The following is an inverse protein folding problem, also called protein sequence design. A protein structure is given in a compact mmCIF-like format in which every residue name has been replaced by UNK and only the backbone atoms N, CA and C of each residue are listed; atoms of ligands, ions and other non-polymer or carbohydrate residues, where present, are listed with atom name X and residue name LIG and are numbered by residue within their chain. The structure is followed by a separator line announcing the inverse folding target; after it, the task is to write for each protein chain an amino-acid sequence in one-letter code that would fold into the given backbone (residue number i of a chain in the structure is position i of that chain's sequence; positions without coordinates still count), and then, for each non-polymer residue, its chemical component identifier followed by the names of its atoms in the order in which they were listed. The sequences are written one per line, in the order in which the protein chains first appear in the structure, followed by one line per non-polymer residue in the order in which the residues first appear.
data_IF_296327130675
#
_entry.id   IF_296327130675
#
_cell.length_a   1.000
_cell.length_b   1.000
_cell.length_c   1.000
_cell.angle_alpha   90.00
_cell.angle_beta   90.00
_cell.angle_gamma   90.00
#
_symmetry.space_group_name_H-M   'P 1'
#
loop_
_entity.id
_entity.type
_entity.pdbx_description
1 polymer ?
#
# COMPACT_ATOMS: atom_id res chain seq x y z
N UNK A 1 5.61 0.91 8.53
CA UNK A 1 4.88 1.81 8.04
C UNK A 1 5.42 2.50 6.61
N UNK A 2 5.01 3.19 5.94
CA UNK A 2 5.81 3.64 4.97
C UNK A 2 5.28 5.14 4.79
N UNK A 3 6.61 6.19 4.31
CA UNK A 3 6.12 7.56 3.61
C UNK A 3 6.08 7.99 2.96
N UNK A 4 5.57 8.46 1.98
CA UNK A 4 5.06 9.05 0.62
C UNK A 4 4.97 10.50 0.71
N UNK A 5 5.91 10.83 -0.25
CA UNK A 5 6.49 12.39 -0.02
C UNK A 5 4.67 12.81 -1.20
N UNK A 6 4.55 13.87 -0.74
CA UNK A 6 3.32 15.15 -1.41
C UNK A 6 3.71 14.66 -3.33
N UNK A 7 2.54 14.30 -3.83
CA UNK A 7 2.24 13.74 -5.07
C UNK A 7 3.32 12.31 -5.59
N UNK A 8 3.65 11.93 -4.42
CA UNK A 8 4.81 10.60 -4.53
C UNK A 8 4.11 9.11 -5.15
N UNK A 9 4.40 8.42 -5.35
CA UNK A 9 3.96 6.98 -5.28
C UNK A 9 4.62 5.83 -4.95
N UNK A 10 4.40 5.19 -4.74
CA UNK A 10 5.41 4.01 -4.25
C UNK A 10 4.43 2.58 -5.05
N UNK A 11 5.37 1.62 -5.09
CA UNK A 11 4.51 -0.11 -5.28
C UNK A 11 5.45 -0.88 -3.91
N UNK A 12 4.35 -2.02 -3.59
CA UNK A 12 4.67 -2.81 -2.43
C UNK A 12 4.15 -3.52 -2.65
N UNK A 13 4.89 -4.37 -2.62
CA UNK A 13 5.02 -6.03 -3.13
C UNK A 13 4.53 -7.08 -1.93
N UNK A 14 4.43 -6.84 -1.33
CA UNK A 14 4.36 -7.48 0.28
C UNK A 14 4.58 -6.77 1.44
N UNK A 15 3.71 -7.20 2.62
CA UNK A 15 4.18 -6.63 4.00
C UNK A 15 5.63 -7.14 4.62
N UNK A 16 6.06 -5.92 4.96
CA UNK A 16 7.53 -5.85 5.38
C UNK A 16 7.47 -6.14 6.89
N UNK A 17 8.06 -6.78 6.76
CA UNK A 17 8.35 -7.69 8.23
C UNK A 17 9.93 -7.69 9.02
N UNK A 18 10.62 -7.26 7.97
CA UNK A 18 11.89 -6.73 8.74
C UNK A 18 12.71 -5.48 7.62
N UNK A 19 13.59 -5.05 7.61
CA UNK A 19 14.49 -3.90 6.83
C UNK A 19 14.57 -4.59 5.59
N UNK A 20 15.32 -5.45 5.36
CA UNK A 20 15.57 -6.22 4.01
C UNK A 20 14.58 -6.94 3.22
N UNK A 21 13.35 -7.56 4.23
CA UNK A 21 11.74 -8.53 3.91
C UNK A 21 10.81 -8.41 4.00
N UNK A 22 10.23 -8.69 2.64
CA UNK A 22 8.82 -8.38 2.42
C UNK A 22 8.33 -10.27 2.56
N UNK A 23 7.11 -9.79 2.60
CA UNK A 23 6.11 -11.72 2.74
C UNK A 23 5.35 -11.11 1.51
N UNK A 24 4.92 -11.30 0.40
CA UNK A 24 4.04 -11.14 -0.39
C UNK A 24 2.57 -11.36 0.10
N UNK A 25 1.79 -10.23 -0.25
CA UNK A 25 0.48 -9.85 0.56
C UNK A 25 -0.53 -11.28 -0.66
N UNK A 26 -1.36 -11.39 0.11
CA UNK A 26 -2.71 -12.32 -0.61
C UNK A 26 -3.95 -12.34 0.11
N UNK A 27 -4.98 -12.04 -0.75
CA UNK A 27 -6.52 -11.98 0.07
C UNK A 27 -6.59 -13.35 0.31
N UNK A 28 -6.95 -13.26 1.78
CA UNK A 28 -7.75 -14.70 2.41
C UNK A 28 -8.71 -14.85 3.12
N UNK A 29 -9.33 -15.49 3.87
CA UNK A 29 -10.26 -15.33 4.88
C UNK A 29 -9.86 -15.23 6.30
N UNK A 30 -10.67 -15.27 7.20
CA UNK A 30 -10.36 -14.48 8.85
C UNK A 30 -9.28 -15.70 8.89
N UNK A 31 -10.02 -16.83 8.98
CA UNK A 31 -8.99 -17.79 9.96
C UNK A 31 -7.66 -17.99 9.46
N UNK A 32 -6.96 -17.80 7.89
CA UNK A 32 -5.57 -17.95 7.49
C UNK A 32 -4.78 -16.19 7.93
N UNK A 33 -5.71 -14.97 8.00
CA UNK A 33 -4.66 -13.85 8.08
C UNK A 33 -3.99 -13.55 8.71
N UNK A 34 -2.81 -13.01 8.59
CA UNK A 34 -1.71 -11.98 9.23
C UNK A 34 -2.44 -11.67 10.29
N UNK A 35 -3.50 -10.88 10.56
CA UNK A 35 -3.79 -10.23 11.74
C UNK A 35 -4.39 -10.84 12.69
N UNK A 36 -4.77 -12.59 12.73
CA UNK A 36 -5.52 -13.21 13.66
C UNK A 36 -4.14 -13.93 14.18
N UNK A 37 -3.40 -14.55 12.81
CA UNK A 37 -2.29 -15.17 13.29
C UNK A 37 -0.86 -14.60 13.76
N UNK A 38 -0.77 -13.41 13.81
CA UNK A 38 0.01 -12.93 14.68
C UNK A 38 -0.36 -11.97 15.54
N UNK A 39 -1.46 -10.93 15.83
CA UNK A 39 -1.97 -10.36 16.84
C UNK A 39 -3.21 -10.56 17.30
N UNK A 40 -3.62 -12.23 17.23
CA UNK A 40 -4.85 -12.52 17.49
C UNK A 40 -5.77 -11.21 17.53
N UNK A 41 -6.04 -10.27 17.05
CA UNK A 41 -6.41 -9.06 17.29
C UNK A 41 -7.24 -9.20 14.98
N UNK A 42 -8.42 -8.61 14.87
CA UNK A 42 -9.25 -9.12 13.58
C UNK A 42 -9.45 -7.66 13.43
N UNK A 43 -10.02 -7.06 14.59
CA UNK A 43 -10.60 -5.64 14.89
C UNK A 43 -10.25 -4.36 13.20
N UNK A 44 -9.14 -4.77 12.99
CA UNK A 44 -8.71 -3.97 11.74
C UNK A 44 -8.65 -4.44 10.60
N UNK A 45 -8.70 -5.79 10.74
CA UNK A 45 -8.81 -6.60 9.18
C UNK A 45 -9.37 -5.80 8.26
N UNK A 46 -8.79 -6.37 6.70
CA UNK A 46 -9.28 -5.28 5.66
C UNK A 46 -8.72 -3.83 5.72
N UNK A 47 -8.08 -2.83 6.45
CA UNK A 47 -7.94 -2.06 6.48
C UNK A 47 -6.22 -1.22 5.96
N UNK A 48 -6.62 -0.34 5.53
CA UNK A 48 -5.49 0.22 5.04
C UNK A 48 -5.50 1.55 5.38
N UNK A 49 -4.95 1.75 6.54
CA UNK A 49 -5.13 2.98 7.35
C UNK A 49 -3.82 4.17 6.41
N UNK A 50 -4.37 5.28 5.99
CA UNK A 50 -3.62 6.46 5.32
C UNK A 50 -3.78 7.67 6.28
N UNK A 51 -2.78 8.28 6.70
CA UNK A 51 -2.69 9.44 7.24
C UNK A 51 -1.89 10.28 6.66
N UNK A 52 -2.67 11.56 6.08
CA UNK A 52 -1.61 12.73 5.69
C UNK A 52 -1.58 13.76 6.25
N UNK A 53 -0.46 14.67 5.91
CA UNK A 53 0.29 15.77 6.87
C UNK A 53 0.95 16.78 5.69
N UNK A 54 0.41 17.86 6.24
CA UNK A 54 0.69 19.15 5.42
C UNK A 54 2.17 19.26 5.48
N UNK A 55 3.46 19.45 4.04
CA UNK A 55 4.84 19.45 4.49
C UNK A 55 4.72 20.62 4.98
N UNK A 56 5.67 21.34 6.11
CA UNK A 56 6.26 22.12 6.96
C UNK A 56 6.71 22.87 6.37
N UNK A 57 7.91 22.64 5.04
CA UNK A 57 8.40 23.55 3.97
C UNK A 57 7.82 23.00 2.60
N UNK A 58 7.00 24.31 2.28
CA UNK A 58 6.15 23.93 0.95
C UNK A 58 6.97 24.48 -0.41
N UNK A 59 7.01 23.76 -1.10
CA UNK A 59 7.79 23.55 -2.39
C UNK A 59 7.69 24.98 -2.78
N UNK A 60 8.31 26.55 -2.48
CA UNK A 60 7.72 27.34 -3.45
C UNK A 60 8.20 27.07 -4.73
N UNK A 61 6.91 27.52 -5.78
CA UNK A 61 7.13 27.33 -7.05
C UNK A 61 8.27 27.93 -7.46
N UNK A 62 9.09 27.61 -7.94
CA UNK A 62 10.51 28.60 -8.95
C UNK A 62 9.78 28.26 -10.03
N UNK A 63 9.44 29.88 -10.25
CA UNK A 63 9.13 30.49 -11.14
C UNK A 63 9.79 30.54 -12.26
N UNK A 64 10.02 28.51 -13.39
CA UNK A 64 10.60 28.88 -14.08
C UNK A 64 9.65 29.61 -15.17
N UNK A 65 10.85 30.68 -16.21
CA UNK A 65 10.81 30.93 -17.25
C UNK A 65 10.88 29.81 -18.15
N UNK A 66 9.99 29.48 -18.46
CA UNK A 66 9.92 27.87 -19.54
C UNK A 66 9.61 28.14 -21.19
N UNK A 67 10.72 28.99 -22.07
CA UNK A 67 11.21 28.70 -23.36
C UNK A 67 10.68 27.27 -23.71
N UNK A 68 9.54 27.41 -24.29
CA UNK A 68 9.05 25.66 -24.71
C UNK A 68 10.12 25.52 -25.77
N UNK A 69 10.45 24.34 -25.46
CA UNK A 69 10.76 23.37 -26.88
C UNK A 69 10.38 21.66 -26.20
N UNK A 70 9.44 21.57 -26.91
CA UNK A 70 8.74 20.38 -26.61
C UNK A 70 9.08 19.06 -27.47
N UNK A 71 9.60 18.06 -26.60
CA UNK A 71 10.21 16.71 -27.03
C UNK A 71 8.93 15.42 -26.77
N UNK A 72 9.04 14.81 -27.33
CA UNK A 72 7.84 13.58 -27.54
C UNK A 72 7.68 12.42 -26.60
N UNK A 73 6.93 12.37 -25.92
CA UNK A 73 7.33 10.66 -24.71
C UNK A 73 7.11 9.37 -25.02
N UNK A 74 7.92 8.73 -24.88
CA UNK A 74 8.35 7.17 -25.14
C UNK A 74 6.57 6.49 -24.27
N UNK A 75 6.27 5.28 -25.00
CA UNK A 75 5.10 4.58 -24.18
C UNK A 75 5.74 3.86 -23.23
N UNK A 76 4.91 3.61 -21.76
CA UNK A 76 4.89 2.75 -21.23
C UNK A 76 4.71 1.22 -21.23
N UNK A 77 5.63 0.09 -20.63
CA UNK A 77 5.37 -1.20 -21.15
C UNK A 77 4.10 -1.40 -19.91
N UNK A 78 3.18 -2.29 -20.38
CA UNK A 78 2.23 -3.03 -20.05
C UNK A 78 2.11 -3.95 -18.91
N UNK A 79 1.68 -4.28 -17.97
CA UNK A 79 2.15 -5.41 -16.82
C UNK A 79 0.91 -6.59 -17.25
N UNK A 80 1.45 -7.62 -17.70
CA UNK A 80 0.43 -9.10 -17.47
C UNK A 80 0.09 -9.59 -16.86
N UNK A 81 -1.14 -10.22 -16.51
CA UNK A 81 -1.84 -11.18 -15.49
C UNK A 81 -1.50 -12.22 -15.51
N UNK A 82 -1.04 -13.07 -14.41
CA UNK A 82 -1.67 -14.63 -14.27
C UNK A 82 -1.30 -14.84 -13.31
N UNK A 83 -2.18 -16.07 -12.71
CA UNK A 83 -2.51 -16.76 -10.99
C UNK A 83 -3.96 -17.23 -10.86
N UNK A 84 -4.39 -18.27 -10.91
CA UNK A 84 -5.75 -18.98 -10.93
C UNK A 84 -5.02 -19.08 -9.23
N UNK A 85 -6.21 -18.91 -8.43
CA UNK A 85 -5.97 -19.56 -7.08
C UNK A 85 -7.38 -20.41 -6.91
N UNK A 86 -7.54 -21.48 -6.37
CA UNK A 86 -8.95 -21.99 -6.24
C UNK A 86 -10.29 -21.45 -5.31
N UNK A 87 -10.97 -21.43 -6.02
CA UNK A 87 -12.31 -20.96 -5.21
C UNK A 87 -12.86 -22.00 -3.99
N UNK A 88 -12.25 -21.68 -2.62
CA UNK A 88 -12.78 -22.04 -1.61
C UNK A 88 -14.33 -21.43 -1.58
N UNK A 89 -15.42 -22.26 -0.97
CA UNK A 89 -16.72 -22.10 -0.43
C UNK A 89 -16.63 -20.61 0.19
N UNK A 90 -17.20 -19.87 0.19
CA UNK A 90 -17.63 -18.49 0.95
C UNK A 90 -19.19 -18.27 1.41
N UNK A 91 -18.42 -19.31 3.14
CA UNK A 91 -19.76 -18.88 4.22
C UNK A 91 -19.17 -17.51 4.10
N UNK A 92 -19.81 -16.97 4.87
CA UNK A 92 -19.75 -15.04 5.64
C UNK A 92 -18.70 -15.43 6.13
N UNK A 93 -17.48 -14.56 5.12
CA UNK A 93 -16.40 -14.70 6.16
C UNK A 93 -15.77 -13.28 5.30
N UNK A 94 -14.81 -12.41 5.95
CA UNK A 94 -14.55 -10.91 5.89
C UNK A 94 -13.20 -11.09 5.35
N UNK A 95 -12.56 -10.22 3.94
CA UNK A 95 -11.47 -10.21 3.26
C UNK A 95 -10.09 -10.19 4.76
N UNK A 96 -9.54 -10.88 4.70
CA UNK A 96 -8.07 -10.60 5.40
C UNK A 96 -7.14 -10.99 4.22
N UNK A 97 -5.39 -10.61 5.14
CA UNK A 97 -4.48 -10.73 3.78
C UNK A 97 -3.87 -11.62 4.71
N UNK A 98 -2.85 -12.58 4.06
CA UNK A 98 -1.96 -13.71 4.53
C UNK A 98 -1.03 -12.69 4.48
N UNK A 99 0.66 -14.10 4.91
CA UNK A 99 1.75 -13.78 4.34
C UNK A 99 2.39 -15.50 3.23
N UNK A 100 2.40 -14.58 2.00
CA UNK A 100 3.11 -15.91 1.10
C UNK A 100 4.54 -15.88 1.48
N UNK A 101 5.35 -15.98 0.15
CA UNK A 101 6.65 -16.24 0.10
C UNK A 101 7.08 -15.21 0.55
N UNK A 102 8.43 -15.02 1.17
CA UNK A 102 9.39 -14.34 1.56
C UNK A 102 10.05 -13.98 0.83
N UNK A 103 11.01 -12.58 0.35
CA UNK A 103 11.08 -11.85 -1.32
C UNK A 103 11.87 -10.44 -0.11
N UNK A 104 13.70 -10.84 -0.70
CA UNK A 104 14.03 -9.24 -0.37
C UNK A 104 13.90 -8.06 -1.14
N UNK A 105 13.99 -7.17 -0.43
CA UNK A 105 13.52 -5.75 -0.44
C UNK A 105 13.67 -4.73 0.51
N UNK A 106 14.85 -4.57 -0.21
CA UNK A 106 15.71 -3.56 0.92
C UNK A 106 14.80 -2.03 0.90
N UNK A 107 14.83 -1.68 2.19
CA UNK A 107 14.58 -0.27 2.79
C UNK A 107 15.33 0.62 3.07
N UNK A 108 15.49 2.35 3.33
CA UNK A 108 15.91 3.23 3.91
C UNK A 108 14.98 3.48 4.93
N UNK A 109 15.75 3.64 5.91
CA UNK A 109 15.13 5.08 7.01
C UNK A 109 15.20 6.28 6.84
N UNK A 110 14.17 6.89 6.82
CA UNK A 110 14.08 8.89 6.59
C UNK A 110 13.31 9.17 8.15
N UNK A 111 13.99 10.41 8.04
CA UNK A 111 13.41 11.17 9.23
C UNK A 111 11.55 12.14 8.31
N UNK A 112 11.00 11.46 9.45
CA UNK A 112 9.63 12.05 9.00
C UNK A 112 9.28 12.74 10.30
N UNK A 113 9.00 14.24 10.05
CA UNK A 113 8.40 15.35 10.96
C UNK A 113 7.48 15.89 10.47
N UNK A 114 6.46 15.02 10.90
CA UNK A 114 5.00 15.40 10.29
C UNK A 114 4.44 17.08 10.92
N UNK A 115 3.50 17.18 10.67
CA UNK A 115 2.66 18.56 11.68
C UNK A 115 1.96 17.43 12.61
N UNK A 116 1.88 18.75 14.06
CA UNK A 116 0.96 17.96 15.04
C UNK A 116 -0.24 17.39 14.72
N UNK A 117 -1.15 17.71 14.10
CA UNK A 117 -1.78 17.42 13.53
C UNK A 117 -2.22 17.05 12.01
N UNK A 118 -3.39 16.01 11.40
CA UNK A 118 -2.85 15.44 10.21
C UNK A 118 -4.24 16.64 9.50
N UNK A 119 -3.45 16.63 8.25
CA UNK A 119 -5.26 17.33 7.51
C UNK A 119 -6.32 16.05 6.88
N UNK A 120 -5.68 15.08 7.49
CA UNK A 120 -6.75 13.76 6.31
C UNK A 120 -6.35 12.17 7.50
N UNK A 121 -6.91 11.39 7.39
CA UNK A 121 -6.98 10.36 7.99
C UNK A 121 -8.14 9.58 7.17
N UNK A 122 -7.67 8.29 6.58
CA UNK A 122 -8.53 7.84 5.53
C UNK A 122 -8.26 6.27 5.71
N UNK A 123 -9.33 5.71 6.23
CA UNK A 123 -9.48 3.97 6.27
C UNK A 123 -9.69 3.47 4.91
N UNK A 124 -9.29 2.82 4.37
CA UNK A 124 -9.42 1.99 2.73
C UNK A 124 -9.72 0.51 3.09
N UNK A 125 -11.12 0.17 3.54
CA UNK A 125 -11.57 -1.09 3.54
C UNK A 125 -11.57 -1.92 2.68
N UNK A 126 -11.03 -2.95 2.37
CA UNK A 126 -11.61 -3.78 1.00
C UNK A 126 -11.89 -5.09 1.53
N UNK A 127 -13.03 -5.47 1.05
CA UNK A 127 -13.89 -6.75 1.31
C UNK A 127 -14.16 -7.56 -0.12
N UNK A 128 -14.55 -9.15 0.33
CA UNK A 128 -15.07 -9.40 -0.71
C UNK A 128 -15.96 -9.48 -1.50
N UNK A 129 -16.39 -9.10 -2.62
CA UNK A 129 -17.26 -8.74 -3.70
C UNK A 129 -18.71 -10.00 -2.80
N UNK A 130 -19.88 -9.26 -2.60
CA UNK A 130 -21.13 -10.19 -2.64
C UNK A 130 -21.34 -10.73 -3.79
N UNK A 131 -21.01 -12.09 -4.28
CA UNK A 131 -21.95 -11.85 -5.65
C UNK A 131 -23.37 -12.39 -5.53
N UNK A 132 -24.19 -12.06 -6.56
CA UNK A 132 -26.12 -11.97 -6.41
C UNK A 132 -26.26 -13.32 -6.74
#
# INVERSE_FOLDING_TARGET
MYVVNGYGSGRYNGWRTANDRIHKFYFTDIGDSYAKKTFKDTSAMGVIAVTVYREKERPRPLHRHQNKKSAPAAPAPSTESAGKGAAGRLQDETAGTGFGDKQYSPSIRVAFEPERRPIQKTLVKYEWRKVL
#
